data_IF_205777580138
#
_entry.id   IF_205777580138
#
_cell.length_a   1.000
_cell.length_b   1.000
_cell.length_c   1.000
_cell.angle_alpha   90.00
_cell.angle_beta   90.00
_cell.angle_gamma   90.00
#
_symmetry.space_group_name_H-M   'P 1'
#
loop_
_entity.id
_entity.type
_entity.pdbx_description
1 polymer ?
#
# COMPACT_ATOMS: atom_id res chain seq x y z
N UNK A 1 34.50 23.35 -33.06
CA UNK A 1 33.71 22.51 -33.52
C UNK A 1 32.97 21.80 -32.37
N UNK A 2 32.11 22.59 -31.84
CA UNK A 2 31.46 21.54 -30.39
C UNK A 2 30.53 21.26 -30.65
N UNK A 3 30.68 20.00 -30.65
CA UNK A 3 29.28 18.77 -31.04
C UNK A 3 27.94 19.30 -29.81
N UNK A 4 26.88 19.62 -30.43
CA UNK A 4 25.71 19.44 -29.50
C UNK A 4 25.28 17.90 -29.14
N UNK A 5 25.23 18.08 -27.78
CA UNK A 5 24.58 17.38 -27.19
C UNK A 5 23.07 16.90 -27.95
N UNK A 6 22.89 15.72 -28.29
CA UNK A 6 21.34 15.07 -28.79
C UNK A 6 20.38 15.13 -27.80
N UNK A 7 19.48 15.68 -28.04
CA UNK A 7 18.10 15.59 -27.12
C UNK A 7 17.70 14.38 -27.42
N UNK A 8 17.89 13.55 -26.95
CA UNK A 8 16.94 12.19 -26.67
C UNK A 8 15.43 12.63 -26.20
N UNK A 9 14.19 12.47 -27.61
CA UNK A 9 13.18 13.06 -27.05
C UNK A 9 12.49 11.49 -26.24
N UNK A 10 12.15 11.84 -25.19
CA UNK A 10 11.14 10.65 -24.92
C UNK A 10 10.06 10.87 -25.13
N UNK A 11 9.49 10.41 -26.20
CA UNK A 11 8.16 9.64 -26.30
C UNK A 11 7.55 8.74 -26.06
N UNK A 12 6.52 8.67 -24.88
CA UNK A 12 6.28 7.80 -24.17
C UNK A 12 4.96 7.11 -25.25
N UNK A 13 5.25 5.78 -25.76
CA UNK A 13 4.20 5.37 -27.15
C UNK A 13 2.83 4.95 -26.44
N UNK A 14 2.55 3.56 -26.42
CA UNK A 14 1.61 2.86 -25.92
C UNK A 14 1.09 2.98 -24.52
N UNK A 15 2.15 3.08 -23.57
CA UNK A 15 1.21 3.34 -22.21
C UNK A 15 2.15 4.75 -21.33
N UNK A 16 1.49 5.40 -20.89
CA UNK A 16 2.23 6.35 -20.54
C UNK A 16 2.73 6.05 -18.82
N UNK A 17 2.50 4.95 -18.57
CA UNK A 17 3.41 4.37 -17.50
C UNK A 17 3.73 2.67 -17.90
N UNK A 18 4.83 2.16 -17.35
CA UNK A 18 5.69 0.98 -17.47
C UNK A 18 3.95 -0.15 -17.36
N UNK A 19 3.91 -1.40 -17.66
CA UNK A 19 3.47 -1.88 -17.49
C UNK A 19 3.52 -3.40 -16.59
N UNK A 20 2.94 -2.93 -15.32
CA UNK A 20 3.56 -3.93 -13.80
C UNK A 20 3.97 -5.47 -14.40
N UNK A 21 4.42 -6.31 -14.44
CA UNK A 21 4.98 -7.60 -14.65
C UNK A 21 5.70 -8.21 -14.06
N UNK A 22 6.23 -7.65 -12.76
CA UNK A 22 6.47 -8.39 -11.63
C UNK A 22 5.92 -8.20 -10.42
N UNK A 23 6.16 -9.33 -9.32
CA UNK A 23 5.34 -9.24 -8.20
C UNK A 23 6.02 -8.63 -7.15
N UNK A 24 7.30 -8.33 -7.79
CA UNK A 24 8.39 -7.27 -6.31
C UNK A 24 9.73 -6.78 -6.88
N UNK A 25 9.82 -5.41 -6.99
CA UNK A 25 10.91 -4.53 -7.33
C UNK A 25 11.46 -3.87 -5.68
N UNK A 26 13.01 -4.56 -6.02
CA UNK A 26 13.76 -3.42 -4.92
C UNK A 26 14.42 -2.49 -4.90
N UNK A 27 13.58 -1.75 -6.23
CA UNK A 27 14.07 -0.31 -6.58
C UNK A 27 13.10 0.50 -6.95
N UNK A 28 12.07 0.23 -6.15
CA UNK A 28 10.97 1.30 -5.91
C UNK A 28 10.35 1.94 -4.40
N UNK A 29 10.77 2.82 -4.56
CA UNK A 29 10.12 3.86 -3.27
C UNK A 29 9.05 3.48 -2.60
N UNK A 30 8.74 3.10 -1.23
CA UNK A 30 7.93 2.58 -0.33
C UNK A 30 6.71 3.93 -0.32
N UNK A 31 5.30 3.28 -0.05
CA UNK A 31 4.24 4.58 -0.26
C UNK A 31 4.55 4.97 1.04
N UNK A 32 4.34 6.47 1.07
CA UNK A 32 4.55 7.39 1.99
C UNK A 32 4.10 7.48 3.18
N UNK A 33 3.99 6.80 4.44
CA UNK A 33 3.41 6.65 5.62
C UNK A 33 2.38 7.64 5.61
N UNK A 34 2.45 8.97 5.25
CA UNK A 34 1.54 9.74 5.16
C UNK A 34 1.16 11.01 4.02
N UNK A 35 0.41 10.69 3.29
CA UNK A 35 0.36 11.41 1.97
C UNK A 35 -0.93 12.80 2.50
N UNK A 36 -0.70 13.93 2.70
CA UNK A 36 -1.74 15.02 2.32
C UNK A 36 -1.94 15.21 1.12
N UNK A 37 -3.23 16.04 0.98
CA UNK A 37 -4.12 16.03 0.07
C UNK A 37 -2.95 17.70 -0.74
N UNK A 38 -2.93 17.23 -2.02
CA UNK A 38 -2.13 18.41 -2.72
C UNK A 38 -2.95 20.02 -2.47
N UNK A 39 -3.90 20.14 -1.64
CA UNK A 39 -4.17 22.32 -1.38
C UNK A 39 -3.07 22.20 -0.40
N UNK A 40 -2.07 22.67 -0.17
CA UNK A 40 -1.28 23.49 0.49
C UNK A 40 -1.69 24.66 1.27
N UNK A 41 -3.19 24.49 1.90
CA UNK A 41 -3.75 25.07 2.52
C UNK A 41 -4.25 24.56 4.41
N UNK A 42 -2.82 24.21 4.69
CA UNK A 42 -3.10 23.34 5.98
C UNK A 42 -2.73 24.79 6.97
N UNK A 43 -3.75 24.92 7.89
CA UNK A 43 -3.81 26.20 8.49
C UNK A 43 -2.30 25.64 9.75
N UNK A 44 -1.76 26.58 10.03
CA UNK A 44 -0.31 26.46 10.86
C UNK A 44 -1.18 26.32 12.45
N UNK A 45 -1.20 25.27 12.57
CA UNK A 45 -2.30 24.61 14.13
C UNK A 45 -1.61 23.50 14.51
N UNK A 46 -2.08 22.65 15.26
CA UNK A 46 -1.99 21.12 15.32
C UNK A 46 -2.52 20.73 14.20
N UNK A 47 -0.91 19.41 14.19
CA UNK A 47 -1.10 18.61 12.30
C UNK A 47 -1.96 18.06 13.06
N UNK A 48 -2.50 16.75 11.82
CA UNK A 48 -3.71 15.71 11.76
C UNK A 48 -2.96 14.84 12.69
N UNK A 49 -2.13 14.56 13.48
CA UNK A 49 -1.17 13.81 14.32
C UNK A 49 -2.36 13.78 15.69
N UNK A 50 -3.05 14.83 16.01
CA UNK A 50 -3.07 15.25 17.49
C UNK A 50 -4.53 14.07 17.59
N UNK A 51 -4.67 13.77 16.80
CA UNK A 51 -6.67 12.97 16.58
C UNK A 51 -6.50 12.03 15.94
N UNK A 52 -5.52 11.60 15.05
CA UNK A 52 -5.76 10.70 14.17
C UNK A 52 -5.66 9.61 14.73
N UNK A 53 -6.27 8.17 13.63
CA UNK A 53 -5.90 7.23 14.83
C UNK A 53 -4.45 6.03 13.97
N UNK A 54 -3.85 5.90 14.99
CA UNK A 54 -2.70 5.31 14.48
C UNK A 54 -2.27 3.62 14.80
N UNK A 55 -1.83 2.94 13.83
CA UNK A 55 -1.49 1.44 13.90
C UNK A 55 -0.60 1.39 15.21
N UNK A 56 -0.40 0.32 15.99
CA UNK A 56 0.83 -0.30 16.46
C UNK A 56 0.83 -1.14 15.95
N UNK A 57 0.18 -2.36 15.58
CA UNK A 57 0.34 -3.65 15.17
C UNK A 57 -0.76 -4.22 14.30
N UNK A 58 -0.24 -5.48 13.30
CA UNK A 58 -1.01 -6.15 12.76
C UNK A 58 -0.63 -7.22 13.19
N UNK A 59 -1.52 -8.30 13.52
CA UNK A 59 -1.69 -9.29 13.42
C UNK A 59 -2.25 -10.23 12.18
N UNK A 60 -1.53 -11.24 10.99
CA UNK A 60 -2.20 -11.69 10.51
C UNK A 60 -2.68 -13.18 10.70
N UNK A 61 -2.70 -13.14 11.88
CA UNK A 61 -3.60 -14.42 12.38
C UNK A 61 -3.57 -15.61 12.05
N UNK A 62 -2.02 -16.04 11.73
CA UNK A 62 -1.39 -17.76 10.63
C UNK A 62 -1.94 -18.26 11.17
N UNK A 63 -1.77 -19.19 11.99
CA UNK A 63 -1.92 -20.14 12.76
C UNK A 63 -3.45 -20.22 12.95
N UNK A 64 -4.21 -19.45 12.44
CA UNK A 64 -6.08 -19.88 12.55
C UNK A 64 -6.50 -19.53 10.94
N UNK A 65 -5.84 -19.21 9.82
CA UNK A 65 -5.95 -18.83 9.07
C UNK A 65 -5.31 -20.17 7.98
N UNK A 66 -4.17 -20.62 8.28
CA UNK A 66 -3.47 -21.49 7.49
C UNK A 66 -4.24 -22.97 7.53
N UNK A 67 -5.03 -23.28 8.75
CA UNK A 67 -5.88 -24.52 8.58
C UNK A 67 -7.03 -24.28 8.00
N UNK A 68 -7.78 -23.34 7.65
CA UNK A 68 -9.15 -22.62 7.43
C UNK A 68 -8.81 -22.67 5.85
N UNK A 69 -7.68 -21.87 5.39
CA UNK A 69 -7.21 -22.37 3.68
C UNK A 69 -6.51 -23.37 3.45
N UNK A 70 -6.21 -24.79 4.00
CA UNK A 70 -6.02 -25.64 3.64
C UNK A 70 -4.62 -25.54 2.99
N UNK A 71 -3.45 -24.09 3.47
CA UNK A 71 -2.09 -24.35 3.53
C UNK A 71 -1.09 -24.69 4.55
N UNK A 72 -1.37 -25.38 5.01
CA UNK A 72 -0.64 -25.99 6.44
C UNK A 72 1.09 -26.88 5.76
N UNK A 73 0.90 -27.13 4.84
CA UNK A 73 2.02 -27.29 4.01
C UNK A 73 3.26 -26.64 3.46
N UNK A 74 2.54 -24.99 3.41
CA UNK A 74 3.62 -24.71 3.40
C UNK A 74 4.43 -24.32 4.63
N UNK A 75 6.26 -24.26 4.36
CA UNK A 75 6.98 -24.32 5.12
C UNK A 75 7.26 -22.58 5.49
N UNK A 76 6.81 -21.79 5.32
CA UNK A 76 6.98 -20.27 5.22
C UNK A 76 6.50 -19.44 6.18
N UNK A 77 7.44 -18.61 6.48
CA UNK A 77 6.71 -17.62 7.90
C UNK A 77 5.58 -16.39 7.74
N UNK A 78 5.89 -16.37 5.98
CA UNK A 78 4.17 -15.40 5.77
C UNK A 78 2.61 -15.87 5.54
N UNK A 79 2.00 -15.55 5.65
CA UNK A 79 0.51 -15.59 5.49
C UNK A 79 0.31 -16.09 4.18
N UNK A 80 -0.26 -17.54 3.70
CA UNK A 80 -0.80 -18.16 2.68
C UNK A 80 -2.35 -18.43 2.82
N UNK A 81 -3.12 -17.47 2.30
CA UNK A 81 -4.28 -17.67 1.72
C UNK A 81 -4.96 -17.90 0.58
N UNK A 82 -6.10 -18.28 0.09
CA UNK A 82 -6.88 -18.84 -0.49
C UNK A 82 -8.03 -17.74 -1.14
N UNK A 83 -8.20 -17.06 -2.90
CA UNK A 83 -8.90 -16.28 -2.76
C UNK A 83 -10.30 -16.81 -3.31
N UNK A 84 -11.29 -15.87 -2.68
CA UNK A 84 -12.41 -16.24 -2.86
C UNK A 84 -13.44 -17.04 -1.53
N UNK A 85 -11.88 -17.25 -0.28
CA UNK A 85 -11.89 -17.06 0.93
C UNK A 85 -12.12 -16.15 1.78
N UNK A 86 -12.96 -15.79 2.88
CA UNK A 86 -12.69 -14.89 4.05
C UNK A 86 -11.38 -15.59 5.04
N UNK A 87 -10.66 -14.57 5.26
CA UNK A 87 -9.70 -14.93 6.44
C UNK A 87 -9.76 -13.39 7.22
N UNK A 88 -8.87 -13.74 8.18
CA UNK A 88 -8.89 -13.32 10.17
C UNK A 88 -7.36 -12.36 9.92
N UNK A 89 -7.81 -11.06 10.15
CA UNK A 89 -6.43 -10.24 10.80
C UNK A 89 -6.81 -9.36 11.83
N UNK A 90 -6.05 -9.19 12.93
CA UNK A 90 -6.47 -8.10 13.80
C UNK A 90 -5.17 -7.03 13.71
N UNK A 91 -6.03 -5.82 13.93
CA UNK A 91 -5.71 -4.40 13.69
C UNK A 91 -5.80 -3.72 15.00
N UNK A 92 -4.15 -3.73 15.71
CA UNK A 92 -4.41 -2.97 16.92
C UNK A 92 -3.86 -1.03 17.38
N UNK A 93 -4.71 -0.82 17.09
CA UNK A 93 -4.56 0.95 17.23
C UNK A 93 -4.33 1.21 18.80
N UNK A 94 -3.69 2.98 18.97
CA UNK A 94 -3.18 3.38 19.43
C UNK A 94 -4.51 3.71 20.79
N UNK A 95 -5.96 3.70 20.02
CA UNK A 95 -7.23 4.34 21.09
C UNK A 95 -8.27 3.32 20.02
N UNK A 96 -9.21 2.79 21.25
CA UNK A 96 -10.62 2.47 20.57
C UNK A 96 -11.01 3.05 18.53
N UNK A 97 -11.18 2.82 18.16
CA UNK A 97 -12.10 3.24 16.41
C UNK A 97 -13.25 3.58 17.19
N UNK A 98 -13.63 4.79 16.87
CA UNK A 98 -14.99 5.78 17.03
C UNK A 98 -15.56 5.42 15.56
N UNK A 99 -16.96 5.90 15.87
CA UNK A 99 -17.45 5.97 14.76
C UNK A 99 -17.16 6.93 13.87
N UNK A 100 -16.34 8.20 14.37
CA UNK A 100 -15.94 9.36 13.55
C UNK A 100 -14.92 8.78 12.33
N UNK A 101 -14.31 7.73 12.96
CA UNK A 101 -12.49 6.78 12.27
C UNK A 101 -13.01 6.27 10.83
N UNK A 102 -12.34 6.82 9.91
CA UNK A 102 -12.53 6.24 8.60
C UNK A 102 -11.10 5.39 8.25
N UNK A 103 -10.91 4.67 7.74
CA UNK A 103 -10.00 3.51 7.78
C UNK A 103 -10.05 2.35 6.74
N UNK A 104 -9.05 1.79 5.56
CA UNK A 104 -9.61 0.67 4.83
C UNK A 104 -8.32 -0.25 4.89
N UNK A 105 -7.83 -1.70 4.11
CA UNK A 105 -7.14 -2.01 4.03
C UNK A 105 -6.17 -1.91 2.89
N UNK A 106 -5.15 -1.99 2.37
CA UNK A 106 -4.65 -1.94 0.77
C UNK A 106 -3.87 -3.13 0.86
N UNK A 107 -4.06 -3.85 -0.33
CA UNK A 107 -3.32 -5.07 -0.67
C UNK A 107 -2.61 -4.84 -2.09
N UNK A 108 -1.27 -4.41 -2.05
CA UNK A 108 -0.52 -4.07 -3.21
C UNK A 108 0.91 -4.93 -3.46
N UNK A 109 0.80 -5.14 -4.78
CA UNK A 109 1.40 -5.65 -5.47
C UNK A 109 2.17 -5.36 -6.87
N UNK A 110 3.55 -5.43 -6.93
CA UNK A 110 4.23 -5.36 -8.22
C UNK A 110 4.13 -3.65 -8.43
N UNK A 111 5.18 -2.74 -9.16
CA UNK A 111 5.27 -1.26 -9.22
C UNK A 111 4.49 -0.49 -9.38
N UNK A 112 2.93 -1.07 -10.38
CA UNK A 112 1.93 0.13 -10.06
C UNK A 112 1.24 -0.39 -9.67
N UNK A 113 0.72 -0.28 -8.50
CA UNK A 113 -0.79 0.04 -7.66
C UNK A 113 -1.36 0.93 -7.87
N UNK A 114 -1.72 0.80 -9.44
CA UNK A 114 -2.97 1.49 -10.15
C UNK A 114 -3.75 1.42 -8.63
N UNK A 115 -4.21 2.56 -7.83
CA UNK A 115 -5.79 2.54 -6.80
C UNK A 115 -6.30 3.43 -7.89
N UNK A 116 -7.15 2.84 -8.53
CA UNK A 116 -9.03 3.60 -8.71
C UNK A 116 -8.89 4.27 -7.53
N UNK A 117 -9.13 5.94 -7.09
CA UNK A 117 -9.56 6.37 -6.28
C UNK A 117 -10.89 6.53 -6.63
N UNK A 118 -12.20 5.96 -6.27
CA UNK A 118 -13.04 6.16 -7.06
C UNK A 118 -13.46 7.58 -5.86
N UNK A 119 -13.36 8.96 -6.03
CA UNK A 119 -14.28 10.15 -5.80
C UNK A 119 -15.80 10.13 -5.65
#
# INVERSE_FOLDING_TARGET
MSDKPTQKNSYAGRYINPVPNKNFDDDVEDFPEYETFDDDFNPRGFGPADGSLTVHKVDMLRERNMPAHFTYAFDIDNLVVRRGQQFMMQVTFDREPAASDDFQVEFLIGELALILRSG
#
